data_IF_451831223418
#
_entry.id   IF_451831223418
#
_cell.length_a   1.000
_cell.length_b   1.000
_cell.length_c   1.000
_cell.angle_alpha   90.00
_cell.angle_beta   90.00
_cell.angle_gamma   90.00
#
_symmetry.space_group_name_H-M   'P 1'
#
loop_
_entity.id
_entity.type
_entity.pdbx_description
1 polymer ?
#
# COMPACT_ATOMS: atom_id res chain seq x y z
N UNK A 1 5.33 32.69 -14.17
CA UNK A 1 3.87 32.22 -13.27
C UNK A 1 3.48 30.76 -14.37
N UNK A 2 4.35 30.05 -14.11
CA UNK A 2 4.59 28.51 -15.35
C UNK A 2 3.41 27.37 -14.95
N UNK A 3 2.55 26.97 -15.41
CA UNK A 3 1.34 26.21 -14.84
C UNK A 3 1.71 24.94 -15.22
N UNK A 4 1.69 23.88 -13.79
CA UNK A 4 1.98 22.65 -14.01
C UNK A 4 0.85 22.06 -14.28
N UNK A 5 1.38 21.29 -15.67
CA UNK A 5 0.09 20.49 -16.51
C UNK A 5 0.48 18.95 -16.35
N UNK A 6 -0.17 18.59 -15.05
CA UNK A 6 0.70 17.17 -14.51
C UNK A 6 -0.73 16.21 -15.69
N UNK A 7 0.05 15.78 -16.89
CA UNK A 7 -0.57 14.87 -17.90
C UNK A 7 -0.17 13.53 -17.15
N UNK A 8 -1.14 12.62 -16.72
CA UNK A 8 -1.23 11.06 -16.12
C UNK A 8 -1.34 10.32 -17.03
N UNK A 9 -0.24 9.96 -18.15
CA UNK A 9 -0.20 9.46 -19.03
C UNK A 9 -0.06 7.97 -18.35
N UNK A 10 -1.31 7.25 -17.92
CA UNK A 10 -0.65 5.99 -17.12
C UNK A 10 -0.89 4.95 -17.96
N UNK A 11 0.60 4.68 -18.46
CA UNK A 11 0.95 3.10 -19.06
C UNK A 11 0.82 2.06 -18.73
N UNK A 12 -0.01 1.36 -18.47
CA UNK A 12 -0.47 -0.07 -17.42
C UNK A 12 0.93 -0.63 -18.10
N UNK A 13 1.37 -0.94 -17.98
CA UNK A 13 2.18 -2.09 -18.48
C UNK A 13 1.83 -3.69 -17.76
N UNK A 14 1.83 -4.24 -18.62
CA UNK A 14 0.97 -5.32 -18.36
C UNK A 14 1.69 -6.71 -16.93
N UNK A 15 0.52 -6.61 -15.86
CA UNK A 15 0.97 -7.57 -14.86
C UNK A 15 1.15 -8.84 -15.28
N UNK A 16 2.37 -9.71 -15.07
CA UNK A 16 2.45 -11.11 -14.97
C UNK A 16 2.42 -11.48 -13.61
N UNK A 17 0.93 -12.06 -13.73
CA UNK A 17 0.52 -12.71 -12.56
C UNK A 17 1.26 -14.19 -12.06
N UNK A 18 2.16 -13.83 -11.46
CA UNK A 18 2.35 -15.40 -10.85
C UNK A 18 1.28 -15.30 -9.85
N UNK A 19 1.05 -16.95 -9.57
CA UNK A 19 0.45 -17.51 -8.92
C UNK A 19 0.43 -17.38 -7.42
N UNK A 20 0.15 -16.06 -6.83
CA UNK A 20 0.00 -15.77 -4.85
C UNK A 20 -0.91 -14.72 -5.29
N UNK A 21 -1.66 -15.10 -3.57
CA UNK A 21 -1.93 -14.02 -3.41
C UNK A 21 -1.68 -12.37 -3.38
N UNK A 22 -0.85 -12.28 -3.87
CA UNK A 22 0.33 -11.11 -3.89
C UNK A 22 -0.47 -10.40 -4.90
N UNK A 23 -1.33 -9.62 -5.59
CA UNK A 23 -1.48 -8.33 -6.26
C UNK A 23 -0.22 -7.40 -6.38
N UNK A 24 1.13 -7.79 -7.12
CA UNK A 24 1.77 -6.36 -7.82
C UNK A 24 1.09 -5.83 -8.83
N UNK A 25 1.22 -4.04 -8.57
CA UNK A 25 0.73 -3.20 -9.93
C UNK A 25 2.46 -1.84 -9.69
N UNK A 26 2.12 -2.26 -10.83
CA UNK A 26 3.54 -1.09 -11.17
C UNK A 26 2.92 0.72 -11.83
N UNK A 27 3.39 1.52 -10.70
CA UNK A 27 3.07 2.78 -11.85
C UNK A 27 4.09 3.70 -12.46
N UNK A 28 4.42 4.19 -13.31
CA UNK A 28 5.24 4.54 -13.91
C UNK A 28 4.78 5.99 -13.94
N UNK A 29 5.68 6.90 -13.65
CA UNK A 29 5.21 8.41 -13.66
C UNK A 29 6.21 9.27 -14.22
N UNK A 30 5.92 9.76 -15.16
CA UNK A 30 6.98 10.61 -16.35
C UNK A 30 7.19 11.75 -16.37
N UNK A 31 7.86 12.75 -16.02
CA UNK A 31 7.41 14.47 -15.81
C UNK A 31 8.23 15.24 -17.33
N UNK A 32 7.72 15.52 -17.69
CA UNK A 32 8.10 15.83 -19.19
C UNK A 32 9.43 16.91 -19.26
N UNK A 33 9.60 17.78 -17.94
CA UNK A 33 10.61 18.88 -17.78
C UNK A 33 11.73 18.81 -17.63
N UNK A 34 12.24 17.79 -17.42
CA UNK A 34 13.79 16.90 -17.00
C UNK A 34 13.70 15.76 -16.76
N UNK A 35 13.93 14.84 -17.60
CA UNK A 35 13.39 12.89 -17.28
C UNK A 35 13.99 12.72 -16.12
N UNK A 36 13.00 12.54 -15.10
CA UNK A 36 12.70 11.69 -14.17
C UNK A 36 11.99 10.88 -14.16
N UNK A 37 12.29 9.36 -14.82
CA UNK A 37 11.12 8.32 -14.48
C UNK A 37 11.08 7.61 -13.08
N UNK A 38 9.89 7.65 -12.56
CA UNK A 38 9.76 7.08 -11.23
C UNK A 38 8.91 5.98 -11.32
N UNK A 39 9.26 4.62 -11.25
CA UNK A 39 8.69 3.81 -11.19
C UNK A 39 8.75 3.08 -9.69
N UNK A 40 7.36 3.01 -9.37
CA UNK A 40 6.51 2.26 -7.68
C UNK A 40 6.09 1.17 -7.96
N UNK A 41 6.98 0.28 -7.72
CA UNK A 41 5.82 -1.10 -7.39
C UNK A 41 5.18 -1.31 -6.51
N UNK A 42 3.83 -1.37 -6.24
CA UNK A 42 3.07 -1.73 -5.03
C UNK A 42 2.70 -2.85 -5.25
N UNK A 43 2.95 -3.82 -4.15
CA UNK A 43 2.03 -5.25 -4.13
C UNK A 43 1.32 -4.90 -2.91
N UNK A 44 0.10 -5.60 -3.04
CA UNK A 44 -1.22 -5.54 -2.55
C UNK A 44 -1.11 -7.01 -1.99
N UNK A 45 -1.27 -7.78 -0.49
CA UNK A 45 -1.47 -8.51 0.57
C UNK A 45 -2.67 -8.40 1.09
N UNK A 46 -3.50 -9.51 1.63
CA UNK A 46 -4.44 -9.37 2.49
C UNK A 46 -4.52 -10.67 3.32
N UNK A 47 -4.84 -10.36 4.69
CA UNK A 47 -4.93 -11.05 5.71
C UNK A 47 -5.11 -10.20 6.99
N UNK A 48 -4.76 -11.51 8.08
CA UNK A 48 -5.67 -10.93 9.44
C UNK A 48 -4.36 -10.11 10.52
N UNK A 49 -4.96 -9.04 10.99
CA UNK A 49 -3.68 -8.38 11.72
C UNK A 49 -3.86 -9.04 12.97
N UNK A 50 -2.78 -9.65 12.97
CA UNK A 50 -2.44 -10.45 14.53
C UNK A 50 -1.32 -9.49 15.55
N UNK A 51 -0.91 -8.28 14.74
CA UNK A 51 -0.33 -7.74 15.66
C UNK A 51 -0.38 -5.99 15.36
N UNK A 52 -0.58 -5.22 16.18
CA UNK A 52 -0.75 -3.57 16.09
C UNK A 52 -0.29 -2.47 16.74
N UNK A 53 0.81 -2.27 16.33
CA UNK A 53 1.28 -0.79 17.34
C UNK A 53 1.50 0.23 16.02
N UNK A 54 0.61 1.43 16.30
CA UNK A 54 0.56 2.20 15.38
C UNK A 54 2.16 2.94 15.11
N UNK A 55 3.04 2.83 14.27
CA UNK A 55 4.73 3.38 13.63
C UNK A 55 5.14 2.46 14.55
N UNK A 56 4.87 1.44 15.30
CA UNK A 56 6.00 0.21 15.34
C UNK A 56 6.11 -0.89 15.06
N UNK A 57 4.53 -1.52 15.15
CA UNK A 57 4.45 -2.80 14.42
C UNK A 57 3.23 -3.53 14.01
N UNK A 58 3.26 -4.14 12.57
CA UNK A 58 1.99 -4.58 11.94
C UNK A 58 2.50 -5.41 11.45
N UNK A 59 1.86 -6.82 12.44
CA UNK A 59 1.61 -8.05 11.71
C UNK A 59 0.31 -8.58 10.97
N UNK A 60 1.02 -9.39 9.64
CA UNK A 60 -0.18 -9.59 9.46
C UNK A 60 0.03 -10.94 9.11
N UNK A 61 -1.19 -11.87 9.72
CA UNK A 61 -1.54 -13.38 8.66
C UNK A 61 -1.41 -13.17 8.28
N UNK A 62 -1.22 -13.71 6.85
CA UNK A 62 -1.67 -14.21 5.20
C UNK A 62 -1.06 -15.57 5.36
N UNK A 63 -1.77 -15.71 4.08
CA UNK A 63 -1.91 -17.65 3.68
C UNK A 63 -0.96 -18.13 3.88
N UNK A 64 0.67 -17.43 3.48
CA UNK A 64 2.00 -17.82 3.61
C UNK A 64 2.67 -18.19 5.53
N UNK A 65 2.15 -17.08 5.89
CA UNK A 65 2.17 -17.32 7.86
C UNK A 65 2.51 -15.85 8.13
N UNK A 66 2.61 -16.12 9.01
CA UNK A 66 2.65 -14.10 9.81
C UNK A 66 4.07 -13.29 8.94
N UNK A 67 3.54 -12.28 8.02
CA UNK A 67 4.27 -11.30 7.98
C UNK A 67 4.07 -9.91 8.78
N UNK A 68 5.76 -9.52 9.19
CA UNK A 68 6.29 -8.46 9.65
C UNK A 68 6.15 -7.02 8.75
N UNK A 69 5.47 -6.26 8.88
CA UNK A 69 5.53 -4.83 8.10
C UNK A 69 6.25 -3.84 8.75
N UNK A 70 7.03 -2.58 7.86
CA UNK A 70 7.62 -1.31 8.09
C UNK A 70 6.38 -0.53 7.85
N UNK A 71 6.64 0.52 9.02
CA UNK A 71 5.88 1.63 8.19
C UNK A 71 6.59 2.79 7.27
N UNK A 72 6.22 2.98 6.19
CA UNK A 72 6.77 4.02 5.16
C UNK A 72 6.53 5.11 6.05
N UNK A 73 7.10 6.35 5.41
CA UNK A 73 7.16 7.71 5.79
C UNK A 73 5.56 8.12 6.15
N UNK A 74 4.70 7.92 4.84
CA UNK A 74 3.45 8.01 4.91
C UNK A 74 2.52 6.96 4.65
N UNK A 75 2.09 6.35 5.64
CA UNK A 75 0.70 5.41 5.18
C UNK A 75 -0.34 6.07 5.38
N UNK A 76 -1.18 5.52 4.52
CA UNK A 76 -3.25 6.69 4.40
C UNK A 76 -3.64 5.20 4.42
N UNK A 77 -4.69 5.38 5.04
CA UNK A 77 -5.71 4.44 6.05
C UNK A 77 -7.01 4.65 4.84
N UNK A 78 -7.10 3.91 4.20
CA UNK A 78 -9.27 3.75 3.70
C UNK A 78 -9.62 2.90 3.50
N UNK A 79 -11.21 2.96 3.29
CA UNK A 79 -12.11 1.83 3.51
C UNK A 79 -11.88 1.21 2.22
N UNK A 80 -12.38 0.04 2.20
CA UNK A 80 -12.64 -0.58 0.53
C UNK A 80 -13.76 0.54 -0.02
N UNK A 81 -14.28 1.21 -0.19
CA UNK A 81 -15.43 2.07 -0.40
C UNK A 81 -14.08 3.28 -0.96
N UNK A 82 -12.74 3.20 -0.31
CA UNK A 82 -12.24 4.59 -0.78
C UNK A 82 -12.38 5.56 -0.19
N UNK A 83 -12.77 5.68 1.40
CA UNK A 83 -12.72 6.58 2.30
C UNK A 83 -11.47 7.01 2.92
N UNK A 84 -10.78 8.15 3.28
CA UNK A 84 -9.88 7.92 3.65
C UNK A 84 -10.12 7.96 5.70
N UNK A 85 -9.60 7.38 6.11
CA UNK A 85 -9.80 7.36 7.30
C UNK A 85 -8.93 8.57 7.93
N UNK A 86 -9.46 9.09 9.34
CA UNK A 86 -9.32 10.12 10.16
C UNK A 86 -8.51 9.00 11.26
N UNK A 87 -7.49 9.88 12.05
CA UNK A 87 -6.95 8.72 13.34
C UNK A 87 -7.38 8.60 14.27
N UNK A 88 -9.02 8.95 14.52
CA UNK A 88 -10.26 8.77 15.83
C UNK A 88 -10.53 7.35 14.86
N UNK A 89 -11.14 7.39 13.47
CA UNK A 89 -11.39 5.96 12.80
C UNK A 89 -10.63 4.91 12.59
N UNK A 90 -9.08 5.39 12.48
CA UNK A 90 -7.79 4.13 12.92
C UNK A 90 -7.93 3.77 14.18
N UNK A 91 -7.71 4.49 14.83
CA UNK A 91 -7.95 3.97 16.16
C UNK A 91 -9.74 2.67 16.55
N UNK A 92 -10.68 3.21 15.48
CA UNK A 92 -11.41 2.64 16.51
C UNK A 92 -11.87 1.21 15.70
N UNK A 93 -11.53 1.41 14.31
CA UNK A 93 -11.57 0.24 13.66
C UNK A 93 -10.17 -0.96 13.42
N UNK A 94 -9.03 -0.10 13.24
CA UNK A 94 -8.33 -1.23 13.24
C UNK A 94 -7.64 -1.83 14.55
N UNK A 95 -8.00 -2.94 14.86
CA UNK A 95 -7.56 -3.92 15.78
C UNK A 95 -7.36 -5.27 15.74
N UNK A 96 -6.60 -5.73 16.21
CA UNK A 96 -6.07 -7.14 16.47
C UNK A 96 -7.35 -8.39 15.90
N UNK A 97 -7.35 -9.19 15.14
CA UNK A 97 -8.05 -9.91 14.36
C UNK A 97 -8.92 -9.24 13.20
N UNK A 98 -9.14 -8.15 13.02
CA UNK A 98 -9.45 -7.53 11.58
C UNK A 98 -8.84 -8.16 10.77
N UNK A 99 -9.63 -8.04 9.80
CA UNK A 99 -9.10 -8.43 8.43
C UNK A 99 -8.42 -7.18 7.44
N UNK A 100 -7.49 -7.09 6.77
CA UNK A 100 -6.66 -5.46 6.63
C UNK A 100 -5.89 -6.07 5.25
N UNK A 101 -6.10 -5.44 3.94
CA UNK A 101 -5.83 -5.38 2.81
C UNK A 101 -4.37 -4.42 2.86
N UNK A 102 -3.22 -4.65 2.67
CA UNK A 102 -2.32 -4.13 2.95
C UNK A 102 -1.49 -4.03 1.36
N UNK A 103 -1.33 -2.37 1.27
CA UNK A 103 -0.39 -2.07 0.41
C UNK A 103 1.44 -1.58 -0.10
N UNK A 104 1.79 -2.06 0.30
CA UNK A 104 3.71 -2.33 0.12
C UNK A 104 4.23 -1.82 -0.69
N UNK A 105 5.67 -1.59 -0.35
CA UNK A 105 6.79 -1.58 -1.57
C UNK A 105 7.88 -2.52 -0.85
N UNK A 106 8.06 -3.53 -1.72
CA UNK A 106 9.53 -4.03 -1.15
C UNK A 106 10.65 -2.72 -1.22
N UNK A 107 10.88 -2.99 -0.19
CA UNK A 107 12.39 -1.96 -0.12
C UNK A 107 13.97 -3.18 0.77
N UNK A 108 14.83 -3.88 -0.50
CA UNK A 108 15.56 -5.29 -0.18
C UNK A 108 14.46 -6.10 0.36
N UNK A 109 14.56 -6.50 1.52
CA UNK A 109 13.97 -7.67 2.24
C UNK A 109 12.89 -7.22 3.16
N UNK A 110 12.73 -6.00 2.80
CA UNK A 110 11.48 -5.21 3.97
C UNK A 110 10.31 -4.61 3.33
N UNK A 111 9.11 -5.12 3.59
CA UNK A 111 7.94 -5.08 3.02
C UNK A 111 7.49 -3.26 3.52
N UNK A 112 7.41 -2.56 3.24
CA UNK A 112 7.17 -1.37 3.61
C UNK A 112 5.91 -0.40 2.97
N UNK A 113 4.88 -0.62 3.95
CA UNK A 113 3.63 -0.10 3.99
C UNK A 113 3.35 1.44 3.62
N UNK A 114 2.82 1.71 2.23
CA UNK A 114 2.26 2.74 1.94
C UNK A 114 0.78 3.37 2.24
N UNK A 115 -0.07 1.91 2.02
CA UNK A 115 -1.31 2.27 2.42
C UNK A 115 -2.14 1.21 2.92
N UNK A 116 -3.25 1.09 3.73
CA UNK A 116 -4.19 -0.83 4.56
C UNK A 116 -5.17 -0.05 4.18
N UNK A 117 -6.05 -1.09 3.95
CA UNK A 117 -7.57 -1.19 3.30
C UNK A 117 -7.96 -1.65 4.09
N UNK A 118 -8.82 -1.33 4.91
CA UNK A 118 -9.79 -2.15 5.91
C UNK A 118 -11.26 -2.03 5.20
N UNK A 119 -12.44 -3.31 5.81
CA UNK A 119 -13.63 -2.97 5.38
C UNK A 119 -14.22 -1.88 5.89
N UNK A 120 -15.45 -1.23 5.60
CA UNK A 120 -16.66 -0.38 6.03
C UNK A 120 -16.97 -0.54 7.13
#
# INVERSE_FOLDING_TARGET
MKKLILTLAGSLLALTATLADEKTTTTTTTTSDGVTTQETQTVTSTGVLTEYAPGSTFIVKETSGPVTYSYGNKVVYTTRSGRILTEDDVKARIRVGVPVNVHYANQGETRVINRVIIDD
#
